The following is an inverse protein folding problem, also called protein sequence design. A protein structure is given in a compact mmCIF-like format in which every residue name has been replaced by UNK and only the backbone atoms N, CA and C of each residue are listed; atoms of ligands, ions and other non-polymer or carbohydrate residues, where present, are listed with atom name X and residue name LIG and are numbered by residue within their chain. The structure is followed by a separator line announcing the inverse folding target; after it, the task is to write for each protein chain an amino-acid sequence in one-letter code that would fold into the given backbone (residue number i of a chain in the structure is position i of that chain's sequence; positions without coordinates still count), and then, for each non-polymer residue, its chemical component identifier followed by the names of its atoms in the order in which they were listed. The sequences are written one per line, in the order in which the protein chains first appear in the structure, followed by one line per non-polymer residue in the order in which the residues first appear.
data_IF_450420171045
#
_entry.id   IF_450420171045
#
_cell.length_a   1.000
_cell.length_b   1.000
_cell.length_c   1.000
_cell.angle_alpha   90.00
_cell.angle_beta   90.00
_cell.angle_gamma   90.00
#
_symmetry.space_group_name_H-M   'P 1'
#
loop_
_entity.id
_entity.type
_entity.pdbx_description
1 polymer ?
#
# COMPACT_ATOMS: atom_id res chain seq x y z
N UNK A 1 1.02 -26.92 -1.11
CA UNK A 1 1.02 -26.90 0.56
C UNK A 1 0.15 -26.31 1.58
N UNK A 2 -0.08 -24.22 0.96
CA UNK A 2 -1.34 -23.81 1.35
C UNK A 2 -2.55 -24.49 0.94
N UNK A 3 -2.89 -24.90 -0.19
CA UNK A 3 -4.26 -25.89 -0.47
C UNK A 3 -4.58 -26.94 0.55
N UNK A 4 -3.63 -27.39 0.62
CA UNK A 4 -3.79 -28.36 1.52
C UNK A 4 -4.09 -28.49 2.91
N UNK A 5 -3.81 -27.42 3.70
CA UNK A 5 -3.58 -27.03 5.10
C UNK A 5 -4.96 -26.29 5.22
N UNK A 6 -5.62 -25.41 3.93
CA UNK A 6 -7.39 -25.44 3.84
C UNK A 6 -7.79 -25.96 4.00
N UNK A 7 -7.69 -27.30 2.98
CA UNK A 7 -8.75 -28.47 2.97
C UNK A 7 -8.87 -28.79 4.15
N UNK A 8 -7.42 -29.86 5.21
CA UNK A 8 -7.72 -30.22 6.39
C UNK A 8 -8.26 -29.43 7.59
N UNK A 9 -8.58 -27.82 7.42
CA UNK A 9 -8.82 -27.01 8.43
C UNK A 9 -9.89 -27.21 7.86
N UNK A 10 -10.73 -26.87 6.78
CA UNK A 10 -12.11 -27.58 6.17
C UNK A 10 -12.70 -28.86 6.65
N UNK A 11 -12.53 -29.76 7.01
CA UNK A 11 -12.31 -31.00 6.89
C UNK A 11 -12.30 -31.24 8.63
N UNK A 12 -11.63 -30.44 9.07
CA UNK A 12 -11.48 -30.63 10.89
C UNK A 12 -12.56 -29.44 11.54
N UNK A 13 -13.37 -28.49 10.63
CA UNK A 13 -14.34 -27.80 11.04
C UNK A 13 -15.53 -28.64 10.58
N UNK A 14 -15.78 -29.32 9.50
CA UNK A 14 -16.72 -29.79 9.56
C UNK A 14 -17.26 -31.10 10.16
N UNK A 15 -16.11 -31.76 10.63
CA UNK A 15 -16.41 -33.03 11.53
C UNK A 15 -16.23 -32.20 12.99
N UNK A 16 -16.26 -30.94 13.19
CA UNK A 16 -16.43 -30.56 14.56
C UNK A 16 -17.50 -30.12 14.55
N UNK A 17 -18.17 -29.11 13.50
CA UNK A 17 -19.37 -29.21 13.23
C UNK A 17 -20.53 -29.98 13.47
N UNK A 18 -20.52 -31.32 13.00
CA UNK A 18 -21.74 -32.19 12.98
C UNK A 18 -21.97 -32.49 15.08
N UNK A 19 -20.72 -32.50 15.78
CA UNK A 19 -21.12 -32.19 17.31
C UNK A 19 -21.77 -31.15 17.93
N UNK A 20 -21.76 -30.09 16.87
CA UNK A 20 -22.29 -28.68 17.86
C UNK A 20 -23.38 -28.17 17.62
N UNK A 21 -23.65 -29.03 16.25
CA UNK A 21 -25.22 -28.66 16.10
C UNK A 21 -26.26 -28.82 17.03
N UNK A 22 -26.49 -29.50 17.93
CA UNK A 22 -27.25 -29.47 19.48
C UNK A 22 -27.37 -28.51 20.34
N UNK A 23 -26.47 -27.45 19.93
CA UNK A 23 -26.79 -26.64 21.30
C UNK A 23 -26.48 -25.45 20.38
N UNK A 24 -27.52 -24.61 20.11
CA UNK A 24 -27.75 -23.08 19.59
C UNK A 24 -27.10 -22.14 20.15
N UNK A 25 -26.44 -22.25 21.05
CA UNK A 25 -25.35 -21.24 21.89
C UNK A 25 -23.53 -21.44 21.74
N UNK A 26 -23.45 -22.55 21.45
CA UNK A 26 -22.36 -23.02 20.34
C UNK A 26 -21.92 -23.11 19.03
N UNK A 27 -23.37 -23.31 18.63
CA UNK A 27 -23.07 -22.59 17.06
C UNK A 27 -23.12 -21.56 17.15
N UNK A 28 -23.74 -20.44 17.63
CA UNK A 28 -23.57 -18.59 17.61
C UNK A 28 -21.87 -18.60 17.49
N UNK A 29 -21.32 -19.34 19.20
CA UNK A 29 -20.24 -18.86 19.40
C UNK A 29 -18.67 -19.55 18.37
N UNK A 30 -19.49 -20.71 17.73
CA UNK A 30 -18.49 -21.07 16.32
C UNK A 30 -18.49 -20.03 15.49
N UNK A 31 -19.71 -19.52 14.97
CA UNK A 31 -19.99 -18.77 13.67
C UNK A 31 -19.36 -17.44 14.16
N UNK A 32 -19.55 -16.64 15.29
CA UNK A 32 -18.72 -15.75 15.50
C UNK A 32 -16.93 -16.24 15.80
N UNK A 33 -16.70 -17.30 15.92
CA UNK A 33 -15.10 -17.47 15.77
C UNK A 33 -14.95 -17.69 14.68
N UNK A 34 -15.55 -18.46 13.48
CA UNK A 34 -15.55 -18.56 12.33
C UNK A 34 -15.32 -17.39 11.71
N UNK A 35 -16.37 -16.62 11.96
CA UNK A 35 -16.60 -15.10 11.22
C UNK A 35 -15.66 -14.54 11.56
N UNK A 36 -14.95 -14.64 13.07
CA UNK A 36 -13.66 -13.65 13.45
C UNK A 36 -12.28 -14.24 12.87
N UNK A 37 -12.19 -15.43 12.42
CA UNK A 37 -11.19 -16.28 11.25
C UNK A 37 -11.45 -15.45 10.20
N UNK A 38 -12.78 -15.88 9.36
CA UNK A 38 -12.70 -15.29 8.16
C UNK A 38 -12.82 -13.94 8.13
N UNK A 39 -12.83 -12.93 9.05
CA UNK A 39 -12.10 -11.70 9.18
C UNK A 39 -11.06 -11.61 9.44
N UNK A 40 -10.44 -12.31 10.60
CA UNK A 40 -8.78 -12.53 10.56
C UNK A 40 -7.83 -12.50 9.15
N UNK A 41 -8.52 -13.15 8.22
CA UNK A 41 -7.87 -13.89 7.05
C UNK A 41 -8.34 -12.83 6.01
N UNK A 42 -9.43 -12.37 6.35
CA UNK A 42 -10.04 -11.31 5.27
C UNK A 42 -9.21 -9.83 4.89
N UNK A 43 -9.27 -9.41 5.84
CA UNK A 43 -8.75 -7.86 5.49
C UNK A 43 -7.29 -7.45 5.78
N UNK A 44 -6.74 -8.34 5.97
CA UNK A 44 -4.90 -8.70 5.37
C UNK A 44 -5.06 -8.17 3.81
N UNK A 45 -5.48 -7.73 3.29
CA UNK A 45 -5.21 -7.12 1.79
C UNK A 45 -3.83 -6.48 2.10
N UNK A 46 -2.74 -7.61 2.06
CA UNK A 46 -1.04 -7.36 2.05
C UNK A 46 -1.00 -6.88 0.59
N UNK A 47 -1.57 -5.49 0.18
CA UNK A 47 -0.95 -5.63 -1.29
C UNK A 47 0.68 -5.57 -1.20
N UNK A 48 0.78 -6.95 -1.29
CA UNK A 48 2.73 -7.00 -1.89
C UNK A 48 3.53 -6.40 -2.87
N UNK A 49 3.79 -5.29 -1.99
CA UNK A 49 4.36 -4.57 -3.00
C UNK A 49 5.71 -5.32 -3.74
N UNK A 50 5.21 -5.77 -5.09
CA UNK A 50 6.50 -6.63 -5.58
C UNK A 50 7.62 -5.70 -5.35
N UNK A 51 9.06 -6.08 -4.63
CA UNK A 51 10.27 -5.68 -4.75
C UNK A 51 10.90 -5.64 -6.34
N UNK A 52 10.50 -4.43 -7.18
CA UNK A 52 11.46 -4.42 -8.65
C UNK A 52 10.60 -5.74 -10.00
N UNK A 53 11.37 -5.94 -10.58
CA UNK A 53 11.02 -6.76 -11.45
C UNK A 53 11.94 -7.83 -11.09
N UNK A 54 11.29 -9.28 -11.26
CA UNK A 54 12.48 -10.34 -10.99
C UNK A 54 13.08 -10.88 -12.27
N UNK A 55 14.38 -10.59 -12.33
CA UNK A 55 15.19 -11.31 -13.14
C UNK A 55 15.22 -12.39 -13.84
N UNK A 56 14.18 -12.93 -13.16
CA UNK A 56 14.25 -14.90 -13.55
C UNK A 56 12.66 -15.18 -14.25
N UNK A 57 11.84 -13.81 -13.96
CA UNK A 57 10.29 -14.25 -14.70
C UNK A 57 10.36 -13.04 -15.87
N UNK A 58 10.99 -12.06 -15.89
CA UNK A 58 10.80 -11.10 -16.20
C UNK A 58 12.29 -9.99 -17.01
N UNK A 59 12.06 -9.90 -18.22
CA UNK A 59 13.11 -8.90 -18.87
C UNK A 59 12.44 -7.42 -19.49
N UNK A 60 13.62 -6.61 -19.53
CA UNK A 60 13.13 -5.22 -19.80
C UNK A 60 13.07 -5.04 -21.35
N UNK A 61 11.67 -3.96 -21.55
CA UNK A 61 11.20 -4.18 -23.18
C UNK A 61 11.88 -3.27 -23.90
N UNK A 62 13.56 -2.81 -24.23
CA UNK A 62 13.74 -1.34 -24.23
C UNK A 62 13.44 -0.47 -25.90
N UNK A 63 13.21 -1.63 -26.58
CA UNK A 63 12.25 -1.22 -27.59
C UNK A 63 11.14 -0.40 -27.50
N UNK A 64 9.93 -0.67 -26.21
CA UNK A 64 9.21 0.33 -26.11
C UNK A 64 9.63 1.42 -25.21
N UNK A 65 10.67 1.80 -24.93
CA UNK A 65 11.81 2.97 -24.05
C UNK A 65 11.20 4.12 -25.03
N UNK A 66 11.15 4.04 -25.80
CA UNK A 66 10.41 5.55 -26.49
C UNK A 66 9.09 6.17 -26.63
N UNK A 67 8.48 4.95 -25.92
CA UNK A 67 7.32 5.15 -25.84
C UNK A 67 6.48 5.83 -24.25
N UNK A 68 7.68 6.01 -23.55
CA UNK A 68 7.45 5.78 -22.08
C UNK A 68 7.38 7.46 -21.53
N UNK A 69 8.11 8.08 -22.59
CA UNK A 69 7.68 9.91 -22.37
C UNK A 69 6.20 10.16 -22.95
N UNK A 70 5.78 9.91 -23.66
CA UNK A 70 4.35 10.29 -24.18
C UNK A 70 3.57 9.38 -22.68
N UNK A 71 4.10 8.15 -22.62
CA UNK A 71 2.96 7.39 -21.26
C UNK A 71 3.30 8.22 -19.85
N UNK A 72 4.33 8.76 -20.05
CA UNK A 72 4.74 9.66 -18.65
C UNK A 72 3.76 10.40 -18.69
N UNK A 73 3.43 11.48 -20.00
CA UNK A 73 3.28 12.99 -19.98
C UNK A 73 1.47 12.49 -20.54
N UNK A 74 1.14 11.57 -20.54
CA UNK A 74 -0.66 11.62 -20.41
C UNK A 74 -0.85 11.37 -18.88
N UNK A 75 -0.32 10.41 -18.36
CA UNK A 75 -1.16 9.63 -16.85
C UNK A 75 -0.15 10.38 -15.77
N UNK A 76 0.62 10.85 -15.46
CA UNK A 76 2.05 11.28 -14.87
C UNK A 76 2.67 12.57 -14.53
N UNK A 77 2.61 13.34 -15.60
CA UNK A 77 2.58 14.56 -16.09
C UNK A 77 2.82 15.93 -15.35
N UNK A 78 2.58 15.92 -13.84
CA UNK A 78 2.93 17.08 -13.15
C UNK A 78 3.31 16.18 -11.54
N UNK A 79 2.97 15.01 -11.42
CA UNK A 79 3.16 14.05 -10.60
C UNK A 79 2.18 13.89 -9.76
N UNK A 80 2.43 13.89 -8.11
CA UNK A 80 1.49 13.76 -7.29
C UNK A 80 1.97 14.70 -5.90
N UNK A 81 1.10 15.55 -5.70
CA UNK A 81 1.07 16.42 -4.43
C UNK A 81 0.04 15.98 -3.76
N UNK A 82 0.53 16.43 -2.11
CA UNK A 82 -0.07 15.87 -0.90
C UNK A 82 0.26 17.01 -0.19
N UNK A 83 -0.86 17.44 0.71
CA UNK A 83 -0.81 18.81 1.49
C UNK A 83 -1.55 17.72 2.85
N UNK A 84 -0.66 17.51 4.28
CA UNK A 84 -0.90 17.24 4.67
C UNK A 84 -1.89 18.07 6.01
N UNK A 85 -1.87 17.74 7.46
CA UNK A 85 -3.02 18.69 8.07
C UNK A 85 -2.56 19.58 8.65
N UNK A 86 -1.27 19.46 8.75
CA UNK A 86 -0.20 20.28 9.48
C UNK A 86 0.52 21.58 8.30
N UNK A 87 -0.16 21.37 7.30
CA UNK A 87 0.47 22.30 5.97
C UNK A 87 2.08 21.52 5.04
N UNK A 88 2.01 19.90 6.19
CA UNK A 88 3.01 19.64 5.80
C UNK A 88 2.44 19.23 4.11
N UNK A 89 3.95 19.81 2.78
CA UNK A 89 4.00 19.37 1.70
C UNK A 89 4.96 17.99 1.24
N UNK A 90 4.42 17.24 0.54
CA UNK A 90 4.88 15.72 -0.22
C UNK A 90 4.99 15.79 -1.53
N UNK A 91 5.50 16.35 -2.62
CA UNK A 91 5.28 16.48 -3.85
C UNK A 91 6.45 15.51 -4.77
N UNK A 92 5.85 14.01 -4.95
CA UNK A 92 6.35 12.92 -5.87
C UNK A 92 6.24 12.80 -7.41
N UNK A 93 7.47 12.66 -8.03
CA UNK A 93 7.15 12.67 -9.51
C UNK A 93 7.97 11.05 -9.73
N UNK A 94 7.35 10.61 -11.17
CA UNK A 94 7.92 9.22 -11.67
C UNK A 94 9.35 9.42 -12.47
N UNK A 95 10.16 9.10 -12.14
CA UNK A 95 11.51 8.66 -12.73
C UNK A 95 11.93 7.89 -13.57
N UNK A 96 12.78 7.38 -14.49
CA UNK A 96 13.34 6.46 -14.77
C UNK A 96 12.05 5.36 -15.06
N UNK A 97 11.19 4.82 -15.44
CA UNK A 97 10.29 4.19 -16.09
C UNK A 97 10.61 3.17 -17.06
N UNK A 98 10.90 1.83 -16.91
CA UNK A 98 10.70 1.12 -17.55
C UNK A 98 9.63 -0.07 -17.74
N UNK A 99 9.48 -0.18 -19.16
CA UNK A 99 8.59 -1.64 -19.08
C UNK A 99 9.07 -2.62 -18.91
N UNK A 100 8.72 -3.61 -18.78
CA UNK A 100 8.81 -5.34 -18.90
C UNK A 100 7.99 -6.15 -19.09
N UNK A 101 8.18 -7.18 -19.71
CA UNK A 101 7.55 -8.48 -19.89
C UNK A 101 7.89 -9.97 -19.48
N UNK A 102 7.03 -10.95 -19.34
CA UNK A 102 7.56 -11.91 -18.67
C UNK A 102 8.00 -12.95 -19.53
N UNK A 103 9.16 -13.69 -19.41
CA UNK A 103 9.90 -14.39 -20.07
C UNK A 103 9.02 -15.83 -20.13
N UNK A 104 7.81 -15.80 -18.94
CA UNK A 104 7.26 -17.55 -18.91
C UNK A 104 6.40 -17.34 -18.11
N UNK A 105 5.27 -18.51 -17.92
CA UNK A 105 3.94 -18.01 -16.58
C UNK A 105 4.67 -18.26 -15.45
N UNK A 106 4.31 -16.91 -14.73
CA UNK A 106 4.38 -16.47 -13.48
C UNK A 106 3.70 -16.85 -12.82
N UNK A 107 3.48 -16.79 -11.28
CA UNK A 107 2.27 -16.41 -10.33
C UNK A 107 1.64 -15.02 -10.70
N UNK A 108 2.21 -13.97 -10.92
CA UNK A 108 1.58 -13.15 -11.15
C UNK A 108 1.70 -12.87 -12.91
N UNK A 109 1.58 -12.97 -13.65
CA UNK A 109 1.77 -12.78 -15.04
C UNK A 109 2.77 -13.96 -15.54
N UNK A 110 2.17 -13.63 -17.22
CA UNK A 110 2.56 -14.56 -18.49
C UNK A 110 3.07 -14.03 -19.50
N UNK A 111 3.60 -14.63 -20.65
CA UNK A 111 4.41 -13.99 -21.62
C UNK A 111 3.11 -12.87 -22.44
N UNK A 112 3.71 -12.00 -22.76
CA UNK A 112 3.25 -10.71 -23.25
C UNK A 112 2.16 -9.58 -22.66
N UNK A 113 2.32 -9.67 -20.66
CA UNK A 113 1.92 -8.79 -20.17
C UNK A 113 3.11 -8.43 -19.71
N UNK A 114 2.55 -7.09 -19.54
CA UNK A 114 3.35 -5.66 -20.38
C UNK A 114 3.16 -5.09 -18.26
N UNK A 115 4.60 -4.56 -18.21
CA UNK A 115 4.36 -3.80 -16.52
C UNK A 115 5.40 -2.96 -16.60
N UNK A 116 5.27 -1.77 -16.02
CA UNK A 116 5.50 -0.46 -15.82
C UNK A 116 6.29 -0.29 -14.36
N UNK A 117 7.76 -0.33 -14.18
CA UNK A 117 8.65 -0.17 -13.08
C UNK A 117 8.82 1.24 -13.40
N UNK A 118 8.87 1.64 -11.76
CA UNK A 118 9.32 3.51 -11.64
C UNK A 118 9.74 3.77 -10.52
N UNK A 119 11.29 4.83 -10.37
CA UNK A 119 11.50 5.25 -9.63
C UNK A 119 11.13 6.44 -9.05
N UNK A 120 9.91 6.52 -8.00
CA UNK A 120 9.38 7.69 -7.48
C UNK A 120 10.65 8.44 -6.71
N UNK A 121 10.49 9.96 -7.10
CA UNK A 121 11.32 10.76 -6.37
C UNK A 121 10.50 11.44 -5.58
N UNK A 122 10.97 12.14 -4.61
CA UNK A 122 10.41 13.20 -3.70
C UNK A 122 11.09 14.70 -4.46
N UNK A 123 10.27 15.50 -4.96
CA UNK A 123 10.39 16.66 -5.65
C UNK A 123 10.44 17.67 -4.00
N UNK A 124 9.34 17.59 -3.67
CA UNK A 124 9.55 18.84 -2.59
C UNK A 124 8.84 17.75 -1.31
N UNK A 125 9.62 17.76 -0.21
CA UNK A 125 9.25 17.78 1.26
C UNK A 125 9.37 18.75 2.07
N UNK A 126 8.07 19.62 2.13
CA UNK A 126 7.94 20.48 3.17
C UNK A 126 7.30 20.15 4.90
N UNK A 127 8.39 20.32 5.59
CA UNK A 127 7.70 19.31 6.75
C UNK A 127 7.94 20.32 8.02
N UNK A 128 7.63 20.40 9.46
CA UNK A 128 8.41 21.03 10.28
C UNK A 128 8.55 20.02 11.14
N UNK A 129 8.37 18.44 11.10
CA UNK A 129 8.00 17.05 12.06
C UNK A 129 9.34 16.65 11.35
N UNK A 130 9.45 16.26 9.94
CA UNK A 130 9.72 14.91 9.46
C UNK A 130 11.13 15.87 8.96
N UNK A 131 12.63 15.78 9.25
CA UNK A 131 13.84 16.47 8.86
C UNK A 131 14.15 15.47 7.94
N UNK A 132 14.91 16.45 6.78
CA UNK A 132 15.38 15.94 5.59
C UNK A 132 16.32 14.66 5.24
N UNK A 133 17.00 14.27 6.51
CA UNK A 133 17.48 12.68 6.38
C UNK A 133 16.38 11.72 6.56
N UNK A 134 15.14 11.79 7.26
CA UNK A 134 14.08 11.07 7.11
C UNK A 134 13.74 10.71 5.78
N UNK A 135 13.65 11.36 4.70
CA UNK A 135 13.57 10.91 3.25
C UNK A 135 13.77 9.47 3.06
N UNK A 136 14.70 9.13 3.19
CA UNK A 136 15.59 7.40 2.86
C UNK A 136 14.36 6.86 3.20
N UNK A 137 13.84 6.79 4.62
CA UNK A 137 12.47 6.38 5.18
C UNK A 137 11.14 6.37 4.67
N UNK A 138 10.61 7.14 3.64
CA UNK A 138 9.95 7.60 2.98
C UNK A 138 9.98 6.66 1.37
N UNK A 139 10.81 6.31 0.75
CA UNK A 139 11.69 5.60 -0.12
C UNK A 139 12.44 4.46 -0.27
N UNK A 140 12.20 3.68 0.44
CA UNK A 140 12.79 2.46 0.94
C UNK A 140 13.02 1.57 0.21
N UNK A 141 12.90 1.16 -1.43
CA UNK A 141 13.10 0.76 -2.76
C UNK A 141 13.31 1.93 -3.45
N UNK A 142 14.47 1.37 -4.96
CA UNK A 142 14.70 2.70 -5.76
C UNK A 142 13.42 2.13 -7.03
N UNK A 143 13.13 0.90 -7.14
CA UNK A 143 12.37 0.79 -7.90
C UNK A 143 11.31 -0.08 -7.76
N UNK A 144 10.05 0.27 -7.95
CA UNK A 144 8.72 -0.40 -7.59
C UNK A 144 7.65 -0.34 -8.49
N UNK A 145 7.04 -1.18 -8.76
CA UNK A 145 5.65 -1.31 -9.77
C UNK A 145 4.85 -0.29 -9.78
N UNK A 146 4.72 -0.41 -10.87
CA UNK A 146 3.56 1.25 -10.93
C UNK A 146 2.61 0.35 -11.08
N UNK A 147 1.97 -0.28 -12.60
CA UNK A 147 0.78 -0.42 -13.18
C UNK A 147 1.21 -1.36 -14.48
N UNK A 148 0.29 -2.16 -14.70
CA UNK A 148 0.18 -3.13 -15.43
C UNK A 148 0.02 -2.13 -16.92
N UNK A 149 0.27 -2.61 -18.09
CA UNK A 149 0.09 -2.09 -18.99
C UNK A 149 -0.65 -3.07 -20.52
N UNK A 150 -1.27 -2.21 -21.47
CA UNK A 150 -1.21 -2.78 -22.87
C UNK A 150 -0.33 -2.30 -23.98
N UNK A 151 0.35 -2.80 -24.91
CA UNK A 151 0.44 -2.28 -26.24
C UNK A 151 -0.65 -2.20 -27.30
N UNK A 152 -0.95 -0.97 -27.48
CA UNK A 152 -2.32 -1.08 -28.76
C UNK A 152 -1.97 0.35 -29.81
N UNK A 153 -1.77 0.02 -30.50
CA UNK A 153 -1.21 0.99 -32.37
C UNK A 153 -0.43 2.17 -31.50
N UNK A 154 0.78 1.43 -31.30
CA UNK A 154 2.02 1.79 -30.56
C UNK A 154 1.72 2.75 -29.84
N UNK A 155 1.25 2.80 -28.87
CA UNK A 155 1.10 3.43 -27.52
C UNK A 155 0.70 2.29 -26.02
N UNK A 156 1.59 3.06 -25.45
CA UNK A 156 1.49 2.75 -24.07
C UNK A 156 0.07 3.03 -23.61
N UNK A 157 -0.72 1.86 -23.10
CA UNK A 157 -1.61 2.07 -22.41
C UNK A 157 -2.57 1.66 -20.73
N UNK A 158 -3.02 2.22 -20.27
CA UNK A 158 -3.61 1.48 -18.83
C UNK A 158 -5.17 0.65 -19.26
N UNK A 159 -4.97 -0.80 -19.35
CA UNK A 159 -6.21 -0.97 -19.36
C UNK A 159 -7.45 -0.54 -18.46
N UNK A 160 -8.85 -0.40 -18.84
CA UNK A 160 -9.68 0.24 -18.22
C UNK A 160 -10.22 -0.37 -16.95
N UNK A 161 -9.24 -1.64 -16.62
CA UNK A 161 -9.88 -2.60 -15.16
C UNK A 161 -9.17 -2.27 -14.38
N UNK A 162 -7.10 -1.58 -15.03
CA UNK A 162 -6.62 -1.02 -14.03
C UNK A 162 -6.75 0.29 -13.66
N UNK A 163 -7.45 1.04 -14.55
CA UNK A 163 -7.84 2.45 -14.37
C UNK A 163 -9.00 2.45 -13.36
N UNK A 164 -9.58 2.03 -13.50
CA UNK A 164 -10.78 1.88 -12.36
C UNK A 164 -10.90 1.38 -10.81
N UNK A 165 -9.58 0.51 -11.08
CA UNK A 165 -9.05 0.32 -9.50
C UNK A 165 -8.36 1.52 -8.65
N UNK A 166 -7.70 1.80 -9.76
CA UNK A 166 -6.44 2.79 -9.26
C UNK A 166 -6.19 3.86 -9.45
N UNK A 167 -7.47 4.53 -10.24
CA UNK A 167 -7.30 6.39 -10.71
C UNK A 167 -8.11 6.39 -9.70
N UNK A 168 -8.20 7.81 -9.17
CA UNK A 168 -9.40 8.75 -8.93
C UNK A 168 -9.28 9.91 -9.77
N UNK A 169 -10.35 10.69 -9.50
CA UNK A 169 -11.02 12.20 -10.11
C UNK A 169 -9.72 12.90 -10.94
N UNK A 170 -10.01 12.88 -12.26
CA UNK A 170 -9.25 13.86 -13.04
C UNK A 170 -7.63 12.72 -13.35
N UNK A 171 -7.94 11.53 -13.63
CA UNK A 171 -6.77 10.68 -13.99
C UNK A 171 -5.30 10.88 -12.58
N UNK A 172 -5.82 11.17 -10.99
CA UNK A 172 -5.10 10.87 -10.00
C UNK A 172 -5.76 9.83 -8.96
N UNK A 173 -4.77 9.22 -8.70
CA UNK A 173 -4.48 8.46 -7.79
C UNK A 173 -5.24 7.46 -6.58
N UNK A 174 -4.47 6.18 -7.44
CA UNK A 174 -4.65 5.13 -6.20
C UNK A 174 -3.64 3.88 -6.33
N UNK A 175 -2.77 4.28 -6.43
CA UNK A 175 -1.89 3.40 -6.99
C UNK A 175 -0.89 2.64 -5.70
N UNK A 176 -0.57 1.79 -5.96
CA UNK A 176 0.08 1.00 -4.64
C UNK A 176 1.87 1.61 -4.71
N UNK A 177 2.59 2.01 -5.07
CA UNK A 177 3.59 2.58 -5.21
C UNK A 177 3.43 4.37 -4.72
N UNK A 178 2.50 5.02 -4.56
CA UNK A 178 1.79 6.46 -4.10
C UNK A 178 1.28 6.33 -3.13
N UNK A 179 0.62 5.20 -2.67
CA UNK A 179 -0.05 4.44 -1.65
C UNK A 179 1.16 4.25 -0.70
N UNK A 180 2.30 3.87 -0.47
CA UNK A 180 3.44 3.08 -0.42
C UNK A 180 4.43 4.33 0.31
N UNK A 181 4.29 5.13 -0.80
CA UNK A 181 5.36 6.37 -0.02
C UNK A 181 4.45 7.43 0.37
N UNK A 182 3.00 7.68 0.21
CA UNK A 182 2.09 8.25 1.23
C UNK A 182 2.11 7.45 2.18
N UNK A 183 1.75 6.21 2.60
CA UNK A 183 2.20 5.96 3.87
C UNK A 183 3.19 5.90 4.75
N UNK A 184 4.48 5.78 4.46
CA UNK A 184 5.46 5.87 4.86
C UNK A 184 5.64 7.85 5.36
N UNK A 185 5.37 8.47 4.95
CA UNK A 185 5.16 9.75 5.22
C UNK A 185 4.45 9.81 6.34
N UNK A 186 3.43 9.82 6.13
CA UNK A 186 2.18 9.96 6.95
C UNK A 186 2.39 9.49 8.05
N UNK A 187 2.98 7.73 8.44
CA UNK A 187 4.14 7.58 9.51
C UNK A 187 4.68 8.07 10.09
N UNK A 188 5.58 8.52 9.29
CA UNK A 188 6.72 9.35 10.36
C UNK A 188 6.26 10.40 10.62
N UNK A 189 5.48 11.29 9.86
CA UNK A 189 4.64 12.58 10.21
C UNK A 189 3.84 12.24 11.79
N UNK A 190 3.27 11.53 11.63
CA UNK A 190 2.62 10.45 13.27
C UNK A 190 3.60 10.35 14.06
N UNK A 191 4.83 10.01 14.14
CA UNK A 191 5.76 9.12 14.86
C UNK A 191 7.20 9.85 15.41
N UNK A 192 7.14 11.52 14.46
CA UNK A 192 8.20 12.41 14.71
C UNK A 192 7.25 13.26 15.65
N UNK A 193 5.72 12.91 16.25
CA UNK A 193 5.68 14.11 17.05
C UNK A 193 5.77 13.67 17.81
N UNK A 194 5.81 12.41 18.49
CA UNK A 194 6.22 12.17 19.80
C UNK A 194 7.53 11.40 20.26
N UNK A 195 8.49 11.01 19.49
CA UNK A 195 9.73 10.61 19.49
C UNK A 195 11.20 11.54 18.27
N UNK A 196 12.05 11.35 18.86
CA UNK A 196 13.46 11.80 17.73
C UNK A 196 13.86 10.71 16.99
N UNK A 197 14.09 10.99 15.63
CA UNK A 197 14.28 10.19 14.61
C UNK A 197 15.24 8.63 14.99
N UNK A 198 16.19 9.10 15.79
CA UNK A 198 17.18 8.17 16.50
C UNK A 198 16.72 7.67 17.67
N UNK A 199 15.29 7.71 18.27
CA UNK A 199 14.62 6.87 19.05
C UNK A 199 14.46 5.84 19.13
N UNK A 200 15.14 4.73 20.08
CA UNK A 200 14.61 3.48 19.99
C UNK A 200 13.17 3.33 19.95
N UNK A 201 12.26 3.61 21.08
CA UNK A 201 10.81 3.94 20.56
C UNK A 201 9.95 3.74 18.87
N UNK A 202 11.04 4.40 18.10
CA UNK A 202 10.22 4.45 16.33
C UNK A 202 11.14 3.46 15.45
N UNK A 203 12.53 2.91 16.43
CA UNK A 203 13.43 1.95 15.28
C UNK A 203 12.58 0.95 14.35
N UNK A 204 11.43 0.76 14.86
CA UNK A 204 10.18 -0.36 14.06
C UNK A 204 10.21 0.63 12.61
N UNK A 205 10.05 1.88 12.63
CA UNK A 205 10.06 2.40 11.44
C UNK A 205 10.71 2.09 9.98
N UNK A 206 11.81 1.82 10.55
CA UNK A 206 13.41 1.53 9.79
C UNK A 206 13.52 -0.22 9.91
N UNK A 207 12.62 -0.85 10.23
CA UNK A 207 12.89 -1.85 10.43
C UNK A 207 12.87 -2.94 8.74
N UNK A 208 13.56 -3.46 8.06
CA UNK A 208 13.56 -4.09 6.81
C UNK A 208 12.31 -5.41 7.22
N UNK A 209 11.65 -5.86 8.25
CA UNK A 209 11.34 -7.17 8.34
C UNK A 209 9.50 -6.88 9.00
N UNK A 210 9.16 -5.69 9.07
CA UNK A 210 7.89 -5.33 9.51
C UNK A 210 6.80 -5.60 8.13
N UNK A 211 5.97 -6.74 8.41
CA UNK A 211 4.69 -6.47 7.55
C UNK A 211 3.83 -5.86 8.15
N UNK A 212 3.99 -4.57 6.95
CA UNK A 212 2.73 -3.30 7.06
C UNK A 212 1.85 -4.48 6.33
N UNK A 213 0.46 -4.05 7.00
CA UNK A 213 -0.68 -4.35 6.21
C UNK A 213 -0.97 -3.58 5.43
N UNK A 214 -0.08 -3.22 4.18
CA UNK A 214 -0.66 -1.78 3.64
C UNK A 214 -1.76 -1.84 3.10
N UNK A 215 -2.61 -1.07 4.16
CA UNK A 215 -3.48 0.36 3.40
C UNK A 215 -4.57 -0.27 2.50
N UNK A 216 -5.81 -0.27 3.45
CA UNK A 216 -6.95 -0.24 2.22
C UNK A 216 -7.13 1.58 2.21
N UNK A 217 -7.19 1.80 0.63
CA UNK A 217 -7.64 2.58 0.30
C UNK A 217 -8.70 2.56 -0.07
N UNK A 218 -9.83 3.31 0.27
CA UNK A 218 -11.44 3.21 0.07
C UNK A 218 -11.57 4.18 -0.14
N UNK A 219 -12.37 4.48 -1.55
CA UNK A 219 -13.90 5.71 -1.66
C UNK A 219 -14.48 5.28 -1.10
N UNK A 220 -15.44 6.80 0.05
CA UNK A 220 -16.24 7.08 0.40
C UNK A 220 -17.05 6.80 -0.70
N UNK A 221 -18.16 6.07 -0.76
CA UNK A 221 -19.50 5.59 -2.13
C UNK A 221 -20.08 6.33 -2.43
N UNK A 222 -20.33 7.78 -1.34
CA UNK A 222 -21.06 8.71 -1.63
C UNK A 222 -20.71 10.10 -1.73
N UNK A 223 -18.97 10.07 -1.45
CA UNK A 223 -18.20 10.99 -1.87
C UNK A 223 -17.08 11.30 -2.74
N UNK A 224 -17.25 10.94 -3.97
CA UNK A 224 -15.89 10.34 -5.17
C UNK A 224 -14.79 11.26 -4.74
N UNK A 225 -14.79 12.73 -4.29
CA UNK A 225 -14.02 13.62 -3.85
C UNK A 225 -13.37 13.34 -3.00
N UNK A 226 -13.78 12.65 -2.01
CA UNK A 226 -12.95 11.83 -0.77
C UNK A 226 -12.58 10.47 -0.48
N UNK A 227 -11.02 10.70 -0.35
CA UNK A 227 -10.36 9.21 -0.43
C UNK A 227 -10.10 8.60 1.62
N UNK A 228 -10.43 7.71 2.03
CA UNK A 228 -9.95 7.43 3.10
C UNK A 228 -8.63 6.16 2.75
N UNK A 229 -7.75 6.75 3.56
CA UNK A 229 -6.43 5.84 3.45
C UNK A 229 -6.71 4.77 4.82
N UNK A 230 -6.65 4.07 5.18
CA UNK A 230 -6.77 3.65 6.40
C UNK A 230 -5.23 2.49 6.50
N UNK A 231 -4.49 2.57 7.39
CA UNK A 231 -3.33 2.03 7.56
C UNK A 231 -2.68 0.65 8.64
N UNK A 232 -2.67 -0.01 8.50
CA UNK A 232 -2.63 -1.08 9.76
C UNK A 232 -0.90 -1.71 9.76
N UNK A 233 -0.34 -1.48 10.72
CA UNK A 233 1.16 -1.87 10.94
C UNK A 233 1.26 -2.91 11.89
N UNK A 234 1.16 -3.98 11.58
CA UNK A 234 1.53 -5.56 12.74
C UNK A 234 2.66 -5.84 13.02
N UNK A 235 3.10 -4.95 14.44
CA UNK A 235 4.99 -4.67 14.73
C UNK A 235 4.86 -6.16 15.23
N UNK A 236 5.98 -7.05 15.47
CA UNK A 236 6.26 -8.27 15.83
C UNK A 236 6.68 -8.56 17.38
N UNK A 237 5.58 -7.27 18.29
CA UNK A 237 5.74 -7.72 20.02
C UNK A 237 3.89 -8.47 19.89
N UNK A 238 3.72 -8.80 20.65
CA UNK A 238 2.10 -9.77 21.20
C UNK A 238 1.43 -8.61 21.29
N UNK A 239 0.52 -8.17 20.31
CA UNK A 239 -0.98 -7.90 20.38
C UNK A 239 -0.80 -6.13 20.16
N UNK A 240 0.25 -5.54 19.85
CA UNK A 240 0.20 -4.33 19.52
C UNK A 240 -0.14 -3.61 18.25
N UNK A 241 -1.55 -3.22 17.63
CA UNK A 241 -1.50 -2.54 16.44
C UNK A 241 -1.60 -1.35 15.95
N UNK A 242 -0.73 -0.98 15.26
CA UNK A 242 -0.30 0.44 15.32
C UNK A 242 -1.64 1.13 13.94
N UNK A 243 -2.22 2.00 13.37
CA UNK A 243 -3.16 1.95 12.92
C UNK A 243 -3.03 3.48 12.66
N UNK A 244 -2.99 4.55 11.53
CA UNK A 244 -3.16 6.06 10.63
C UNK A 244 -4.14 5.41 10.15
N UNK A 245 -5.38 6.26 10.18
CA UNK A 245 -6.45 6.51 8.97
C UNK A 245 -6.67 8.18 8.46
N UNK A 246 -6.21 8.51 7.37
CA UNK A 246 -6.34 9.72 6.70
C UNK A 246 -7.20 9.85 6.19
N UNK A 247 -7.81 11.10 5.88
CA UNK A 247 -8.91 11.41 4.90
C UNK A 247 -8.28 12.32 4.28
N UNK A 248 -8.40 11.98 2.75
CA UNK A 248 -8.01 13.18 2.16
C UNK A 248 -9.22 13.94 1.07
N UNK A 249 -9.16 15.01 0.30
CA UNK A 249 -10.20 15.67 -0.37
C UNK A 249 -9.02 15.92 -1.42
N UNK A 250 -9.57 15.69 -2.80
CA UNK A 250 -8.68 16.26 -4.15
C UNK A 250 -9.44 17.46 -4.53
N UNK A 251 -8.40 18.48 -4.46
CA UNK A 251 -8.94 19.51 -5.17
C UNK A 251 -7.57 20.69 -5.77
N UNK A 252 -7.98 21.48 -7.06
CA UNK A 252 -7.27 21.95 -7.67
C UNK A 252 -5.53 21.21 -7.88
N UNK A 253 -5.40 19.83 -8.70
CA UNK A 253 -4.80 18.92 -8.76
C UNK A 253 -3.70 18.76 -7.89
N UNK A 254 -4.51 18.42 -6.20
CA UNK A 254 -3.17 18.39 -4.86
C UNK A 254 -5.01 17.65 -4.34
N UNK A 255 -4.05 16.65 -3.33
CA UNK A 255 -4.67 16.07 -2.22
C UNK A 255 -4.74 16.86 -1.05
N UNK A 256 -5.36 17.73 -0.41
CA UNK A 256 -5.34 17.68 0.93
C UNK A 256 -6.02 16.44 2.20
N UNK A 257 -5.32 16.52 2.73
CA UNK A 257 -5.36 15.82 4.45
C UNK A 257 -6.62 16.50 5.05
N UNK A 258 -8.02 16.22 5.12
CA UNK A 258 -9.22 16.89 6.03
C UNK A 258 -9.08 16.52 7.37
N UNK A 259 -8.70 15.03 7.49
CA UNK A 259 -8.95 14.17 8.59
C UNK A 259 -7.79 13.32 9.04
N UNK A 260 -7.70 13.24 10.13
CA UNK A 260 -6.49 11.64 10.62
C UNK A 260 -7.02 11.34 12.10
N UNK A 261 -7.07 9.62 11.64
CA UNK A 261 -7.20 9.07 13.36
C UNK A 261 -6.36 8.04 13.55
N UNK A 262 -5.54 7.92 14.51
CA UNK A 262 -4.02 7.17 14.74
C UNK A 262 -4.27 6.76 16.15
N UNK A 263 -3.19 5.76 16.18
CA UNK A 263 -3.05 5.44 17.90
C UNK A 263 -1.26 5.23 18.09
N UNK A 264 -1.07 5.81 16.80
CA UNK A 264 0.80 6.18 16.87
C UNK A 264 1.15 6.53 18.42
N UNK A 265 0.37 7.37 18.52
CA UNK A 265 1.04 7.77 20.23
C UNK A 265 1.16 6.95 21.46
N UNK A 266 0.50 6.38 21.32
CA UNK A 266 0.26 5.52 22.74
C UNK A 266 1.00 4.13 22.24
N UNK A 267 1.57 3.69 21.02
CA UNK A 267 2.63 2.85 20.89
C UNK A 267 3.41 3.40 21.16
N UNK A 268 3.85 4.69 20.89
CA UNK A 268 5.56 5.22 21.40
C UNK A 268 5.72 5.68 22.67
N UNK A 269 4.59 5.56 23.14
CA UNK A 269 4.45 5.82 24.91
C UNK A 269 4.57 4.83 25.67
N UNK A 270 4.20 3.74 24.80
CA UNK A 270 4.36 2.25 25.14
C UNK A 270 5.93 2.14 25.60
N UNK A 271 6.04 2.12 24.21
CA UNK A 271 7.38 1.20 23.92
C UNK A 271 8.39 2.25 24.56
N UNK A 272 8.75 3.28 24.91
CA UNK A 272 9.58 4.03 25.86
C UNK A 272 9.51 3.88 27.08
N UNK A 273 8.75 3.13 27.50
CA UNK A 273 8.74 2.29 28.64
C UNK A 273 8.95 0.78 28.72
N UNK A 274 8.97 0.25 27.83
CA UNK A 274 9.32 -0.67 27.55
C UNK A 274 10.29 -1.71 26.57
N UNK A 275 11.29 -0.67 25.57
CA UNK A 275 12.04 -1.01 24.85
C UNK A 275 13.52 -0.23 25.31
#
# INVERSE_FOLDING_TARGET
MKKIIALVIITALIAAGYQVYKDDSKRMALEEKVKGVLYSIGDSGTTIIHKGPSPYFQYERKDLSPLLEDFKNRYFKDGVQFVLLDNSCLKIVLENLKVYDYKENAPYGKPGDLRVYANPKIQLLNSNIIPKEAEKYILKTRTYYLIDLKLLNDKLIIPQEEMERYFIIEGKLNYPLINTVLFNTLLLDEALKYASINDNSIKFLYANDINYDKSSIENEPNNRGKITVTVFVNNKLPNKVIYIKSVFQYKDGKFYEIKRESNVKEYVEWAKKNL
#
